data_IF_186122933934
#
_entry.id   IF_186122933934
#
_cell.length_a   1.000
_cell.length_b   1.000
_cell.length_c   1.000
_cell.angle_alpha   90.00
_cell.angle_beta   90.00
_cell.angle_gamma   90.00
#
_symmetry.space_group_name_H-M   'P 1'
#
loop_
_entity.id
_entity.type
_entity.pdbx_description
1 polymer ?
#
# COMPACT_ATOMS: atom_id res chain seq x y z
N UNK A 1 -1.79 -11.75 -14.77
CA UNK A 1 -1.87 -11.81 -13.73
C UNK A 1 -1.17 -11.48 -12.36
N UNK A 2 -1.99 -10.36 -11.47
CA UNK A 2 -0.93 -9.69 -10.31
C UNK A 2 0.02 -10.88 -9.39
N UNK A 3 0.92 -10.33 -9.27
CA UNK A 3 1.64 -11.42 -8.07
C UNK A 3 2.67 -10.81 -7.07
N UNK A 4 3.16 -11.06 -6.12
CA UNK A 4 3.20 -10.65 -5.07
C UNK A 4 4.64 -11.69 -5.07
N UNK A 5 5.63 -10.97 -5.06
CA UNK A 5 7.34 -11.23 -5.46
C UNK A 5 7.54 -11.14 -3.43
N UNK A 6 8.36 -11.88 -2.83
CA UNK A 6 8.56 -11.84 -1.81
C UNK A 6 10.19 -11.87 -1.40
N UNK A 7 11.02 -11.15 -1.34
CA UNK A 7 12.64 -11.43 -1.33
C UNK A 7 13.37 -10.59 0.23
N UNK A 8 14.21 -11.39 1.19
CA UNK A 8 14.80 -10.68 2.19
C UNK A 8 16.25 -10.33 2.11
N UNK A 9 16.53 -9.13 2.25
CA UNK A 9 18.25 -9.25 1.45
C UNK A 9 18.57 -8.05 3.10
N UNK A 10 19.57 -8.77 3.38
CA UNK A 10 20.10 -7.85 4.89
C UNK A 10 19.46 -8.08 6.45
N UNK A 11 18.43 -8.91 6.38
CA UNK A 11 17.05 -8.23 6.50
C UNK A 11 16.46 -7.36 6.44
N UNK A 12 16.36 -6.80 5.32
CA UNK A 12 14.93 -6.03 4.51
C UNK A 12 14.31 -6.60 4.03
N UNK A 13 12.94 -6.62 3.70
CA UNK A 13 11.79 -7.38 3.35
C UNK A 13 11.80 -6.03 1.79
N UNK A 14 11.82 -6.82 0.94
CA UNK A 14 11.50 -6.35 -0.57
C UNK A 14 10.40 -7.18 -1.31
N UNK A 15 9.47 -5.98 -1.16
CA UNK A 15 7.90 -6.62 -1.72
C UNK A 15 8.28 -5.85 -2.59
N UNK A 16 8.04 -7.18 -4.20
CA UNK A 16 7.80 -6.77 -5.59
C UNK A 16 6.31 -6.92 -5.72
N UNK A 17 5.25 -6.42 -7.10
CA UNK A 17 4.37 -6.33 -7.27
C UNK A 17 4.26 -6.27 -8.51
N UNK A 18 4.03 -7.50 -9.47
CA UNK A 18 3.83 -7.46 -10.83
C UNK A 18 2.28 -7.03 -10.95
N UNK A 19 2.00 -6.16 -12.24
CA UNK A 19 0.60 -6.01 -12.37
C UNK A 19 -0.09 -4.63 -11.35
N UNK A 20 -1.32 -4.86 -11.48
CA UNK A 20 -1.81 -4.26 -10.55
C UNK A 20 -2.08 -4.60 -8.90
N UNK A 21 -1.78 -2.90 -8.47
CA UNK A 21 -1.98 -2.96 -6.85
C UNK A 21 -3.26 -2.61 -6.30
N UNK A 22 -4.07 -3.55 -6.05
CA UNK A 22 -5.56 -2.99 -5.48
C UNK A 22 -6.03 -3.70 -4.35
N UNK A 23 -7.07 -4.08 -3.86
CA UNK A 23 -7.76 -4.69 -2.50
C UNK A 23 -7.63 -5.60 -2.60
N UNK A 24 -6.87 -6.54 -3.90
CA UNK A 24 -7.19 -7.92 -4.24
C UNK A 24 -5.58 -8.44 -3.58
N UNK A 25 -4.45 -7.59 -3.19
CA UNK A 25 -3.46 -7.99 -2.67
C UNK A 25 -3.55 -7.59 -1.22
N UNK A 26 -3.73 -6.67 -0.28
CA UNK A 26 -3.91 -5.82 0.35
C UNK A 26 -3.40 -7.08 1.65
N UNK A 27 -4.17 -7.84 2.28
CA UNK A 27 -4.53 -8.31 3.01
C UNK A 27 -3.05 -9.46 3.34
N UNK A 28 -2.20 -9.89 2.05
CA UNK A 28 -1.35 -10.60 2.18
C UNK A 28 0.05 -9.57 2.43
N UNK A 29 -0.38 -8.67 2.22
CA UNK A 29 0.84 -7.45 2.12
C UNK A 29 0.88 -6.76 3.82
N UNK A 30 -0.61 -6.64 4.11
CA UNK A 30 -0.96 -5.90 5.62
C UNK A 30 0.32 -6.94 6.39
N UNK A 31 -0.17 -8.57 6.44
CA UNK A 31 0.64 -9.47 6.96
C UNK A 31 2.36 -9.50 6.68
N UNK A 32 2.88 -9.74 5.55
CA UNK A 32 4.34 -8.89 5.47
C UNK A 32 4.62 -7.72 5.78
N UNK A 33 4.05 -6.81 6.05
CA UNK A 33 4.30 -5.20 6.52
C UNK A 33 4.73 -5.42 8.19
N UNK A 34 3.19 -6.30 8.77
CA UNK A 34 3.10 -6.15 10.11
C UNK A 34 4.19 -7.10 10.94
N UNK A 35 4.89 -8.02 9.97
CA UNK A 35 5.78 -8.90 10.34
C UNK A 35 7.15 -8.94 10.42
N UNK A 36 6.87 -7.59 9.46
CA UNK A 36 8.68 -7.31 8.94
C UNK A 36 9.59 -6.72 10.15
N UNK A 37 10.81 -6.65 10.38
CA UNK A 37 11.82 -6.80 11.33
C UNK A 37 12.03 -4.99 11.17
N UNK A 38 12.22 -5.00 9.39
CA UNK A 38 12.59 -3.44 9.01
C UNK A 38 11.31 -2.77 8.13
N UNK A 39 11.85 -1.52 7.83
CA UNK A 39 10.72 -1.20 7.33
C UNK A 39 11.00 -1.31 5.87
N UNK A 40 9.89 -2.36 5.17
CA UNK A 40 10.13 -2.64 3.83
C UNK A 40 10.70 -1.87 2.93
N UNK A 41 10.82 -2.19 1.91
CA UNK A 41 11.40 -1.38 0.13
C UNK A 41 10.12 -2.43 -0.51
N UNK A 42 9.16 -1.25 -1.37
CA UNK A 42 7.82 -1.91 -2.52
C UNK A 42 9.15 -1.68 -3.99
N UNK A 43 9.11 -2.65 -4.66
CA UNK A 43 9.83 -2.95 -5.82
C UNK A 43 8.65 -2.53 -6.73
N UNK A 44 8.25 -1.37 -7.65
CA UNK A 44 6.95 -0.99 -8.63
C UNK A 44 7.27 -0.68 -9.64
N UNK A 45 8.31 -1.83 -10.21
CA UNK A 45 9.19 -1.47 -11.06
C UNK A 45 7.85 -2.18 -12.67
N UNK A 46 7.05 -3.01 -12.40
CA UNK A 46 5.87 -3.72 -12.74
C UNK A 46 4.53 -2.91 -12.48
N UNK A 47 4.12 -2.31 -11.80
CA UNK A 47 3.46 -2.31 -11.25
C UNK A 47 2.89 -0.96 -11.97
N UNK A 48 1.20 -1.52 -12.69
CA UNK A 48 0.62 -0.55 -14.01
C UNK A 48 -0.79 -0.22 -13.46
N UNK A 49 -0.95 -0.16 -12.10
CA UNK A 49 -1.98 0.86 -11.36
C UNK A 49 -2.03 0.54 -9.72
N UNK A 50 -2.52 1.53 -9.49
CA UNK A 50 -2.92 2.03 -7.66
C UNK A 50 -4.19 1.98 -7.45
N UNK A 51 -5.24 1.08 -6.62
CA UNK A 51 -6.50 1.85 -6.02
C UNK A 51 -6.27 2.70 -4.95
N UNK A 52 -7.39 3.43 -4.53
CA UNK A 52 -7.54 3.81 -3.21
C UNK A 52 -7.19 3.14 -1.86
N UNK A 53 -7.44 1.44 -2.19
CA UNK A 53 -7.61 0.43 -0.86
C UNK A 53 -5.78 0.95 -0.96
N UNK A 54 -5.36 0.46 -2.29
CA UNK A 54 -3.86 0.23 -2.07
C UNK A 54 -2.93 1.45 -1.25
N UNK A 55 -3.51 2.93 -2.20
CA UNK A 55 -2.90 4.36 -1.54
C UNK A 55 -2.89 3.99 -0.49
N UNK A 56 -4.30 3.95 0.04
CA UNK A 56 -4.60 4.01 1.80
C UNK A 56 -3.79 3.02 2.63
N UNK A 57 -3.41 1.55 2.27
CA UNK A 57 -2.31 1.06 3.03
C UNK A 57 -1.15 1.41 2.42
N UNK A 58 -0.06 2.28 1.75
CA UNK A 58 0.92 3.30 1.79
C UNK A 58 0.62 4.05 2.97
N UNK A 59 -0.02 4.88 2.83
CA UNK A 59 -0.66 5.63 3.17
C UNK A 59 -0.49 5.41 5.37
N UNK A 60 -1.29 4.30 5.87
CA UNK A 60 -1.09 3.84 6.47
C UNK A 60 0.63 3.27 7.58
N UNK A 61 0.99 2.49 6.12
CA UNK A 61 2.56 2.05 6.51
C UNK A 61 3.63 3.18 7.04
N UNK A 62 3.71 3.81 6.18
CA UNK A 62 4.26 5.02 5.96
C UNK A 62 4.27 5.97 7.32
N UNK A 63 3.03 5.96 7.66
CA UNK A 63 3.02 6.76 8.87
C UNK A 63 3.35 6.25 9.92
N UNK A 64 2.54 5.15 10.38
CA UNK A 64 3.22 4.10 11.15
C UNK A 64 4.96 3.66 11.43
N UNK A 65 5.46 3.54 10.11
CA UNK A 65 6.75 3.68 10.27
C UNK A 65 7.65 5.14 10.51
N UNK A 66 7.45 6.00 10.23
CA UNK A 66 7.68 7.52 10.62
C UNK A 66 7.48 7.50 11.73
N UNK A 67 6.39 7.20 12.69
CA UNK A 67 5.73 7.26 14.56
C UNK A 67 7.10 6.32 14.84
N UNK A 68 6.71 5.34 14.42
CA UNK A 68 8.16 4.16 15.29
C UNK A 68 9.51 4.24 14.89
N UNK A 69 9.92 4.28 13.77
CA UNK A 69 11.03 4.18 13.78
C UNK A 69 11.76 5.85 12.73
N UNK A 70 11.09 6.60 12.72
CA UNK A 70 11.68 7.81 12.23
C UNK A 70 11.70 7.95 10.43
N UNK A 71 11.31 6.47 9.81
CA UNK A 71 11.52 6.59 8.48
C UNK A 71 10.25 5.94 7.91
N UNK A 72 10.62 6.58 6.28
CA UNK A 72 9.37 6.87 5.06
C UNK A 72 9.48 5.17 4.32
N UNK A 73 8.38 5.04 4.00
CA UNK A 73 8.15 3.72 2.89
C UNK A 73 9.22 4.38 1.63
N UNK A 74 9.82 3.47 1.29
CA UNK A 74 10.64 3.40 0.00
C UNK A 74 10.28 2.50 -1.13
N UNK A 75 10.07 3.54 -2.06
CA UNK A 75 9.29 2.96 -3.29
C UNK A 75 10.09 2.47 -4.59
N UNK A 76 10.45 1.65 -5.20
CA UNK A 76 11.98 1.57 -6.45
C UNK A 76 10.87 1.39 -7.92
N UNK A 77 11.34 2.09 -8.54
CA UNK A 77 10.77 2.60 -10.05
C UNK A 77 9.18 2.56 -10.34
N UNK A 78 8.31 3.63 -9.62
CA UNK A 78 7.25 3.38 -9.92
C UNK A 78 6.59 4.11 -11.56
N UNK A 79 5.97 3.74 -12.01
CA UNK A 79 5.71 4.42 -13.25
C UNK A 79 4.84 5.77 -13.02
N UNK A 80 4.85 6.73 -14.22
CA UNK A 80 4.23 7.98 -14.37
C UNK A 80 2.80 7.87 -13.79
N UNK A 81 2.33 7.37 -14.03
CA UNK A 81 1.06 6.79 -13.60
C UNK A 81 0.95 6.81 -11.91
N UNK A 82 1.55 5.82 -11.73
CA UNK A 82 1.68 5.74 -9.88
C UNK A 82 2.27 7.11 -9.09
N UNK A 83 3.54 7.21 -9.90
CA UNK A 83 3.77 8.58 -9.05
C UNK A 83 3.06 9.69 -9.02
N UNK A 84 1.92 9.98 -10.03
CA UNK A 84 0.73 11.12 -10.19
C UNK A 84 -0.46 10.36 -9.37
N UNK A 85 -0.55 9.31 -9.40
CA UNK A 85 -1.54 8.95 -8.27
C UNK A 85 -1.28 9.10 -6.26
N UNK A 86 0.12 8.88 -6.15
CA UNK A 86 0.56 9.28 -4.70
C UNK A 86 0.68 10.58 -4.85
N UNK A 87 1.02 11.09 -5.66
CA UNK A 87 1.31 13.22 -5.88
C UNK A 87 -0.58 13.53 -5.48
N UNK A 88 -1.45 13.35 -5.84
CA UNK A 88 -2.67 13.73 -6.38
C UNK A 88 -3.42 13.15 -4.65
N UNK A 89 -2.67 12.23 -4.04
CA UNK A 89 -3.41 11.72 -3.17
C UNK A 89 -2.41 12.67 -1.49
N UNK A 90 -1.49 13.28 -1.71
CA UNK A 90 -0.62 13.90 -1.09
C UNK A 90 0.56 13.06 0.10
N UNK A 91 0.46 11.94 -0.63
CA UNK A 91 1.13 11.26 -0.04
C UNK A 91 2.95 10.79 -0.03
N UNK A 92 2.78 11.28 -1.80
CA UNK A 92 4.15 11.56 -1.93
C UNK A 92 4.86 12.21 -1.16
N UNK A 93 5.22 13.52 -0.27
CA UNK A 93 6.00 14.13 0.42
C UNK A 93 6.17 12.63 1.65
N UNK A 94 5.04 11.53 1.65
CA UNK A 94 6.02 10.92 2.62
C UNK A 94 6.50 10.05 2.38
N UNK A 95 7.06 9.35 1.23
CA UNK A 95 7.79 8.42 0.63
C UNK A 95 9.02 8.83 -0.10
N UNK A 96 10.26 7.88 0.17
CA UNK A 96 11.40 8.01 -0.51
C UNK A 96 11.02 7.56 -1.95
N UNK A 97 11.40 8.15 -3.52
CA UNK A 97 10.99 7.32 -4.54
C UNK A 97 12.28 7.23 -5.06
N UNK A 98 12.82 6.34 -5.55
CA UNK A 98 14.14 5.81 -5.78
C UNK A 98 13.91 5.25 -7.36
N UNK A 99 14.78 5.63 -8.16
CA UNK A 99 15.00 5.16 -10.03
C UNK A 99 15.83 4.50 -9.86
N UNK A 100 15.86 3.27 -9.68
CA UNK A 100 17.32 2.08 -9.96
C UNK A 100 17.39 1.05 -11.00
N UNK A 101 18.60 0.85 -11.57
CA UNK A 101 18.86 0.02 -12.33
C UNK A 101 18.15 -1.68 -11.06
N UNK A 102 16.98 -1.71 -11.08
CA UNK A 102 16.46 -3.13 -10.41
C UNK A 102 17.40 -4.31 -10.99
N UNK A 103 18.26 -4.78 -10.63
CA UNK A 103 19.02 -6.45 -10.51
C UNK A 103 17.22 -7.38 -10.35
N UNK A 104 17.34 -8.47 -10.98
CA UNK A 104 15.97 -9.44 -10.91
C UNK A 104 15.47 -9.65 -9.40
N UNK A 105 14.93 -9.20 -8.50
CA UNK A 105 14.73 -9.50 -7.04
C UNK A 105 14.25 -11.38 -7.38
N UNK A 106 14.63 -11.91 -7.06
CA UNK A 106 14.93 -13.59 -6.80
C UNK A 106 14.45 -13.55 -5.67
N UNK A 107 12.46 -14.22 -5.50
CA UNK A 107 12.05 -13.94 -4.41
C UNK A 107 10.89 -15.02 -4.13
N UNK A 108 10.08 -15.54 -3.21
CA UNK A 108 9.08 -16.65 -2.92
C UNK A 108 8.05 -15.72 -3.40
N UNK A 109 7.64 -16.25 -4.47
CA UNK A 109 6.14 -16.00 -5.22
C UNK A 109 5.06 -15.83 -3.59
N UNK A 110 4.47 -15.21 -3.70
CA UNK A 110 3.43 -15.56 -2.76
C UNK A 110 1.66 -15.25 -3.15
N UNK A 111 0.66 -15.73 -2.85
CA UNK A 111 -0.58 -15.74 -3.37
C UNK A 111 -1.07 -14.69 -2.27
N UNK A 112 -1.67 -14.20 -3.73
CA UNK A 112 -2.16 -12.58 -3.13
C UNK A 112 -3.72 -13.08 -2.47
N UNK A 113 -3.80 -12.30 -1.62
CA UNK A 113 -5.28 -12.71 -0.53
C UNK A 113 -6.36 -11.02 -0.57
N UNK A 114 -7.01 -10.94 -0.85
CA UNK A 114 -8.24 -9.95 -1.06
C UNK A 114 -8.23 -9.48 0.40
N UNK A 115 -8.51 -8.13 0.42
CA UNK A 115 -9.22 -7.48 1.52
C UNK A 115 -10.37 -7.65 2.01
N UNK A 116 -10.51 -7.73 3.37
CA UNK A 116 -11.61 -8.08 3.92
C UNK A 116 -12.29 -6.63 4.22
N UNK A 117 -13.78 -6.57 4.17
CA UNK A 117 -14.65 -5.05 4.39
C UNK A 117 -14.18 -4.21 4.97
N UNK A 118 -13.71 -4.73 6.98
CA UNK A 118 -12.58 -4.16 7.80
C UNK A 118 -11.64 -3.14 7.34
N UNK A 119 -10.54 -4.55 6.50
CA UNK A 119 -9.56 -3.71 5.65
C UNK A 119 -9.99 -2.53 4.80
N UNK A 120 -10.55 -2.86 3.89
CA UNK A 120 -10.80 -1.54 3.07
C UNK A 120 -11.50 -0.12 3.81
N UNK A 121 -12.23 -0.38 4.63
CA UNK A 121 -12.46 0.70 5.24
C UNK A 121 -11.88 1.42 6.00
N UNK A 122 -11.28 0.54 7.41
CA UNK A 122 -9.75 1.66 7.84
C UNK A 122 -8.90 2.41 6.63
N UNK A 123 -8.34 1.21 5.73
CA UNK A 123 -7.72 1.85 4.66
C UNK A 123 -8.39 3.01 3.66
N UNK A 124 -9.70 3.13 3.52
CA UNK A 124 -10.28 4.53 2.95
C UNK A 124 -10.28 5.61 3.96
N UNK A 125 -10.71 5.23 5.35
CA UNK A 125 -10.61 6.22 6.74
C UNK A 125 -9.28 6.81 6.81
N UNK A 126 -8.24 6.00 6.79
CA UNK A 126 -6.72 6.75 6.28
C UNK A 126 -6.76 7.52 5.32
N UNK A 127 -6.87 6.82 4.20
CA UNK A 127 -6.69 7.85 3.20
C UNK A 127 -7.63 9.33 2.78
N UNK A 128 -9.20 9.24 3.61
CA UNK A 128 -10.17 10.56 3.53
C UNK A 128 -9.17 11.44 4.74
N UNK A 129 -8.54 10.91 5.87
CA UNK A 129 -8.04 11.80 7.16
C UNK A 129 -7.24 12.36 6.64
N UNK A 130 -6.21 11.89 5.50
CA UNK A 130 -4.85 12.57 5.18
C UNK A 130 -4.89 14.04 4.78
N UNK A 131 -5.93 14.47 3.69
CA UNK A 131 -6.09 16.08 3.69
C UNK A 131 -7.27 16.41 3.50
N UNK A 132 -8.15 17.83 3.30
CA UNK A 132 -9.12 17.98 3.27
C UNK A 132 -9.93 17.52 2.00
N UNK A 133 -9.21 17.38 0.78
CA UNK A 133 -9.55 17.34 -0.69
C UNK A 133 -9.80 15.78 -0.72
N UNK A 134 -8.78 14.72 -0.27
CA UNK A 134 -9.34 13.47 0.23
C UNK A 134 -10.69 13.15 1.16
N UNK A 135 -10.20 14.17 2.11
CA UNK A 135 -11.89 13.68 2.91
C UNK A 135 -13.09 14.10 1.92
N UNK A 136 -13.19 14.86 1.26
CA UNK A 136 -14.32 14.83 0.37
C UNK A 136 -14.69 14.10 -0.56
N UNK A 137 -13.39 13.96 -1.10
CA UNK A 137 -13.37 12.20 -2.35
C UNK A 137 -13.88 11.08 -1.93
N UNK A 138 -13.53 10.84 -0.31
CA UNK A 138 -14.05 9.71 -0.31
C UNK A 138 -14.91 9.57 1.58
N UNK A 139 -15.31 10.42 1.56
CA UNK A 139 -16.19 10.30 2.63
C UNK A 139 -18.06 9.63 2.54
N UNK A 140 -18.15 9.77 1.07
CA UNK A 140 -19.46 8.89 1.03
C UNK A 140 -19.19 7.72 0.78
N UNK A 141 -17.72 6.99 0.36
CA UNK A 141 -17.41 5.65 0.18
C UNK A 141 -16.97 4.87 1.72
N UNK A 142 -16.34 6.04 2.67
CA UNK A 142 -16.15 5.21 3.74
C UNK A 142 -17.43 5.03 4.65
N UNK A 143 -18.79 6.55 4.75
CA UNK A 143 -19.75 6.17 4.96
C UNK A 143 -20.55 5.28 4.82
N UNK A 144 -20.82 4.48 3.14
CA UNK A 144 -21.08 3.40 2.59
C UNK A 144 -20.52 2.20 2.95
N UNK A 145 -19.22 2.34 3.18
CA UNK A 145 -18.32 0.87 3.94
C UNK A 145 -18.83 0.60 5.50
N UNK A 146 -18.95 1.52 6.00
CA UNK A 146 -19.68 1.29 7.52
C UNK A 146 -20.62 0.72 7.76
N UNK A 147 -21.79 0.86 7.00
CA UNK A 147 -22.82 0.67 6.77
C UNK A 147 -22.65 -0.98 7.03
N UNK A 148 -21.67 -1.46 5.76
CA UNK A 148 -21.36 -2.82 5.12
C UNK A 148 -20.80 -3.47 6.44
N UNK A 149 -19.95 -2.86 6.93
CA UNK A 149 -19.31 -3.51 8.17
C UNK A 149 -20.00 -3.72 9.35
N UNK A 150 -21.04 -2.35 9.66
CA UNK A 150 -21.98 -2.73 10.94
C UNK A 150 -22.59 -3.68 10.75
N UNK A 151 -23.28 -3.97 9.97
CA UNK A 151 -24.45 -5.12 9.36
C UNK A 151 -24.09 -6.24 9.24
N UNK A 152 -22.55 -6.83 10.09
CA UNK A 152 -22.32 -8.27 9.94
C UNK A 152 -22.58 -8.99 11.34
N UNK A 153 -22.42 -8.10 12.28
CA UNK A 153 -23.03 -7.56 13.99
C UNK A 153 -24.60 -8.14 14.60
N UNK A 154 -25.49 -8.05 13.25
CA UNK A 154 -26.83 -8.55 13.64
C UNK A 154 -27.59 -9.96 12.66
#
# INVERSE_FOLDING_TARGET
MDTIILSTNNGVDIIRLDGKATMKNVSEITKILDEAKNVPIFDFTKVTYLDSTFLGLIAKYTMLYKTKYNKYLTIINPCELVLNLLKQTGILKFLIILNENTTSVNGKVIESKMATPEQILELHEILSDLNEENKKEFEKVVEQMRKVVGKKDE
#
